data_IF_739072227514
#
_entry.id   IF_739072227514
#
_cell.length_a   1.000
_cell.length_b   1.000
_cell.length_c   1.000
_cell.angle_alpha   90.00
_cell.angle_beta   90.00
_cell.angle_gamma   90.00
#
_symmetry.space_group_name_H-M   'P 1'
#
loop_
_entity.id
_entity.type
_entity.pdbx_description
1 polymer ?
#
# COMPACT_ATOMS: atom_id res chain seq x y z
N UNK A 1 -15.96 -4.63 -11.23
CA UNK A 1 -16.55 -5.80 -10.54
C UNK A 1 -15.60 -5.74 -8.98
N UNK A 2 -16.16 -5.43 -7.76
CA UNK A 2 -15.42 -5.57 -7.03
C UNK A 2 -14.69 -6.57 -6.60
N UNK A 3 -13.50 -6.79 -5.91
CA UNK A 3 -12.46 -7.84 -5.74
C UNK A 3 -12.48 -8.13 -3.93
N UNK A 4 -12.07 -9.40 -3.91
CA UNK A 4 -12.71 -9.92 -2.41
C UNK A 4 -11.58 -10.21 -1.97
N UNK A 5 -11.00 -9.75 -0.21
CA UNK A 5 -10.31 -9.66 0.40
C UNK A 5 -8.95 -11.00 0.30
N UNK A 6 -9.47 -12.53 -0.36
CA UNK A 6 -8.97 -12.61 -0.31
C UNK A 6 -8.04 -12.97 -1.94
N UNK A 7 -8.74 -12.65 -2.81
CA UNK A 7 -8.06 -12.15 -3.80
C UNK A 7 -7.15 -11.03 -4.03
N UNK A 8 -7.10 -10.27 -3.00
CA UNK A 8 -6.67 -9.26 -2.92
C UNK A 8 -5.15 -9.61 -2.17
N UNK A 9 -5.08 -10.88 -0.82
CA UNK A 9 -4.00 -11.60 -0.54
C UNK A 9 -3.36 -11.66 -1.32
N UNK A 10 -3.82 -12.41 -2.47
CA UNK A 10 -3.14 -13.53 -3.48
C UNK A 10 -1.85 -12.61 -4.13
N UNK A 11 -2.76 -11.54 -3.99
CA UNK A 11 -1.10 -10.44 -5.06
C UNK A 11 -0.28 -9.75 -3.53
N UNK A 12 -1.47 -9.40 -2.60
CA UNK A 12 0.01 -8.56 -1.63
C UNK A 12 0.98 -9.52 -0.88
N UNK A 13 0.11 -10.78 -0.63
CA UNK A 13 1.50 -12.14 -0.01
C UNK A 13 2.58 -12.31 -0.69
N UNK A 14 2.49 -12.31 -1.87
CA UNK A 14 3.43 -12.78 -2.55
C UNK A 14 5.03 -11.79 -2.60
N UNK A 15 4.80 -10.68 -1.96
CA UNK A 15 5.70 -9.20 -1.44
C UNK A 15 6.06 -8.90 -0.36
N UNK A 16 5.24 -9.82 0.88
CA UNK A 16 5.34 -10.23 2.06
C UNK A 16 6.11 -11.59 2.74
N UNK A 17 7.36 -10.95 3.58
CA UNK A 17 7.92 -12.70 3.48
C UNK A 17 7.50 -13.27 4.48
N UNK A 18 7.74 -14.58 4.48
CA UNK A 18 7.64 -15.66 5.41
C UNK A 18 8.21 -15.11 6.95
N UNK A 19 8.18 -16.30 7.68
CA UNK A 19 8.57 -16.25 9.30
C UNK A 19 10.47 -15.17 9.42
N UNK A 20 10.36 -14.44 10.14
CA UNK A 20 11.51 -13.74 10.29
C UNK A 20 11.91 -13.65 11.55
N UNK A 21 13.05 -13.14 11.92
CA UNK A 21 13.12 -13.45 13.21
C UNK A 21 14.77 -12.64 13.32
N UNK A 22 15.09 -11.81 13.09
CA UNK A 22 16.08 -11.14 12.88
C UNK A 22 16.68 -10.49 14.36
N UNK A 23 17.53 -10.60 15.22
CA UNK A 23 17.69 -9.97 16.24
C UNK A 23 17.50 -7.95 16.05
N UNK A 24 18.50 -7.63 14.75
CA UNK A 24 18.88 -6.57 14.22
C UNK A 24 17.90 -5.58 14.07
N UNK A 25 16.94 -6.42 13.54
CA UNK A 25 15.46 -5.90 13.57
C UNK A 25 14.48 -5.18 14.42
N UNK A 26 14.09 -3.91 14.64
CA UNK A 26 13.65 -3.39 15.63
C UNK A 26 12.31 -4.13 15.81
N UNK A 27 12.01 -4.22 14.16
CA UNK A 27 10.48 -4.44 14.98
C UNK A 27 9.86 -6.59 15.34
N UNK A 28 11.55 -6.83 15.35
CA UNK A 28 11.35 -7.90 15.68
C UNK A 28 10.75 -9.23 14.94
N UNK A 29 10.00 -10.02 15.20
CA UNK A 29 9.71 -11.65 14.71
C UNK A 29 8.31 -11.09 13.94
N UNK A 30 8.48 -11.45 12.67
CA UNK A 30 7.41 -11.29 11.65
C UNK A 30 7.05 -12.24 10.90
N UNK A 31 6.04 -12.42 10.48
CA UNK A 31 5.20 -13.63 9.92
C UNK A 31 4.08 -13.18 9.13
N UNK A 32 3.81 -13.13 7.55
CA UNK A 32 3.20 -13.02 6.50
C UNK A 32 3.01 -11.32 6.50
N UNK A 33 4.14 -10.34 6.79
CA UNK A 33 4.32 -8.74 7.16
C UNK A 33 3.60 -8.74 8.44
N UNK A 34 3.43 -9.38 9.06
CA UNK A 34 2.80 -9.23 10.50
C UNK A 34 3.30 -9.17 11.88
N UNK A 35 4.00 -8.07 12.08
CA UNK A 35 4.74 -8.01 13.51
C UNK A 35 4.58 -9.02 14.77
N UNK A 36 5.17 -9.27 15.42
CA UNK A 36 4.58 -9.89 17.10
C UNK A 36 3.98 -8.84 17.77
N UNK A 37 4.12 -7.59 17.71
CA UNK A 37 3.29 -6.57 18.83
C UNK A 37 1.98 -6.53 18.06
N UNK A 38 1.79 -6.16 16.81
CA UNK A 38 0.31 -6.71 16.35
C UNK A 38 -0.49 -7.55 16.38
N UNK A 39 0.03 -8.65 15.98
CA UNK A 39 -0.26 -10.16 16.52
C UNK A 39 -0.71 -10.02 17.96
N UNK A 40 -0.32 -9.67 18.75
CA UNK A 40 -0.37 -10.07 20.34
C UNK A 40 -1.61 -8.84 20.60
N UNK A 41 -1.61 -8.00 19.81
CA UNK A 41 -2.85 -6.68 19.89
C UNK A 41 -4.33 -7.25 19.49
N UNK A 42 -3.86 -7.94 18.54
CA UNK A 42 -4.68 -9.07 17.59
C UNK A 42 -5.42 -9.94 18.83
N UNK A 43 -4.75 -10.77 19.03
CA UNK A 43 -5.01 -11.89 19.98
C UNK A 43 -5.60 -10.88 21.11
N UNK A 44 -5.22 -10.36 21.83
CA UNK A 44 -5.77 -9.51 23.15
C UNK A 44 -7.05 -8.99 22.91
N UNK A 45 -7.25 -8.36 21.63
CA UNK A 45 -8.63 -8.20 21.61
C UNK A 45 -9.78 -8.67 21.28
N UNK A 46 -9.47 -10.36 20.92
CA UNK A 46 -10.28 -11.12 20.99
C UNK A 46 -10.08 -11.84 22.30
N UNK A 47 -9.80 -11.50 23.30
CA UNK A 47 -9.23 -12.64 24.35
C UNK A 47 -8.33 -14.20 24.98
N UNK A 48 -8.13 -13.76 23.82
CA UNK A 48 -6.96 -15.18 23.36
C UNK A 48 -5.32 -14.89 23.95
N UNK A 49 -4.71 -15.96 24.37
CA UNK A 49 -3.67 -15.86 25.11
C UNK A 49 -2.64 -15.45 24.44
N UNK A 50 -1.26 -14.70 24.78
CA UNK A 50 -0.02 -14.63 24.01
C UNK A 50 0.24 -15.86 23.09
N UNK A 51 0.58 -15.78 21.60
CA UNK A 51 1.29 -16.56 20.69
C UNK A 51 2.28 -16.24 20.09
N UNK A 52 3.23 -17.09 19.81
CA UNK A 52 4.30 -16.36 18.78
C UNK A 52 3.73 -16.37 17.07
N UNK A 53 4.17 -14.98 16.32
CA UNK A 53 3.83 -15.07 15.07
C UNK A 53 4.10 -15.87 14.30
N UNK A 54 5.11 -16.62 14.50
CA UNK A 54 5.58 -17.95 13.87
C UNK A 54 4.17 -18.85 13.63
N UNK A 55 3.40 -19.08 14.41
CA UNK A 55 2.46 -19.96 14.21
C UNK A 55 0.94 -19.21 14.30
N UNK A 56 1.08 -17.79 13.41
CA UNK A 56 -0.21 -17.57 13.34
C UNK A 56 -0.95 -17.77 12.08
N UNK A 57 -2.29 -18.65 11.95
CA UNK A 57 -3.24 -19.40 10.99
C UNK A 57 -3.36 -18.43 10.16
N UNK A 58 -3.97 -19.18 8.95
CA UNK A 58 -4.70 -18.27 7.71
C UNK A 58 -5.83 -17.33 7.91
N UNK A 59 -6.70 -17.57 9.33
CA UNK A 59 -8.03 -17.18 9.62
C UNK A 59 -7.15 -15.77 10.29
N UNK A 60 -6.12 -16.26 11.11
CA UNK A 60 -6.22 -14.75 11.73
C UNK A 60 -5.32 -13.69 11.17
N UNK A 61 -4.50 -14.45 10.34
CA UNK A 61 -3.81 -13.31 9.23
C UNK A 61 -4.90 -12.14 8.64
N UNK A 62 -5.95 -13.26 7.78
CA UNK A 62 -6.64 -12.62 7.24
C UNK A 62 -7.77 -11.62 7.93
N UNK A 63 -7.66 -12.19 9.26
CA UNK A 63 -8.52 -10.98 10.06
C UNK A 63 -7.93 -9.86 9.94
N UNK A 64 -6.84 -9.87 10.77
CA UNK A 64 -5.64 -8.66 10.80
C UNK A 64 -5.52 -7.66 9.54
N UNK A 65 -5.39 -8.55 8.34
CA UNK A 65 -5.83 -7.56 6.87
C UNK A 65 -7.13 -6.95 7.05
N UNK A 66 -8.03 -7.86 7.06
CA UNK A 66 -9.25 -7.48 7.01
C UNK A 66 -9.52 -5.88 7.82
N UNK A 67 -9.10 -5.82 9.50
CA UNK A 67 -9.62 -4.85 9.91
C UNK A 67 -8.66 -3.88 10.04
N UNK A 68 -7.04 -3.88 9.66
CA UNK A 68 -6.50 -3.17 10.10
C UNK A 68 -6.03 -2.61 8.57
N UNK A 69 -6.75 -3.01 7.51
CA UNK A 69 -6.23 -2.51 6.07
C UNK A 69 -7.17 -2.75 5.26
N UNK A 70 -8.03 -3.52 4.78
CA UNK A 70 -9.42 -3.44 4.15
C UNK A 70 -10.72 -2.45 4.22
N UNK A 71 -10.65 -2.88 5.61
CA UNK A 71 -12.86 -2.35 6.29
C UNK A 71 -11.83 -0.27 6.31
N UNK A 72 -10.54 0.03 6.62
CA UNK A 72 -10.44 1.52 6.72
C UNK A 72 -10.10 2.17 5.40
N UNK A 73 -9.82 1.24 4.88
CA UNK A 73 -9.50 2.13 3.00
C UNK A 73 -11.18 1.59 2.31
N UNK A 74 -11.78 0.70 2.80
CA UNK A 74 -13.41 0.51 2.09
C UNK A 74 -13.31 0.01 1.05
N UNK A 75 -11.74 -1.12 1.03
CA UNK A 75 -11.92 -1.70 -0.27
C UNK A 75 -13.19 -2.55 -1.02
N UNK A 76 -13.94 -3.16 -0.04
CA UNK A 76 -14.70 -3.94 -0.95
C UNK A 76 -16.07 -3.36 -1.43
N UNK A 77 -16.18 -1.94 -1.05
CA UNK A 77 -16.99 -0.68 -1.24
C UNK A 77 -16.94 -0.29 -3.00
N UNK A 78 -15.51 -0.49 -3.65
CA UNK A 78 -14.65 0.07 -4.76
C UNK A 78 -14.87 -0.85 -5.70
N UNK A 79 -14.22 -0.57 -7.27
CA UNK A 79 -13.93 -1.42 -8.54
C UNK A 79 -12.82 -2.31 -8.03
N UNK A 80 -12.38 -3.32 -8.49
CA UNK A 80 -11.55 -4.05 -7.55
C UNK A 80 -10.07 -3.46 -8.18
N UNK A 81 -10.16 -3.18 -8.82
CA UNK A 81 -8.67 -2.07 -9.80
C UNK A 81 -8.83 -1.01 -8.27
N UNK A 82 -9.45 -0.33 -7.95
CA UNK A 82 -9.29 0.71 -6.51
C UNK A 82 -9.07 0.46 -5.35
N UNK A 83 -10.13 -1.41 -5.68
CA UNK A 83 -9.81 -1.86 -3.86
C UNK A 83 -8.33 -2.55 -3.46
N UNK A 84 -8.06 -3.23 -4.87
CA UNK A 84 -6.35 -3.84 -4.93
C UNK A 84 -5.54 -2.78 -4.64
N UNK A 85 -5.42 -1.62 -5.53
CA UNK A 85 -4.43 -1.06 -5.15
C UNK A 85 -4.56 0.12 -3.92
N UNK A 86 -5.68 0.15 -3.23
CA UNK A 86 -6.12 1.10 -1.52
C UNK A 86 -5.29 -0.36 -1.27
N UNK A 87 -5.78 -1.39 -1.21
CA UNK A 87 -5.41 -2.34 -0.10
C UNK A 87 -3.96 -2.79 -0.09
N UNK A 88 -3.37 -3.08 -0.70
CA UNK A 88 -1.58 -3.22 -1.17
C UNK A 88 -0.97 -1.73 -0.50
N UNK A 89 -1.74 -0.45 -1.47
CA UNK A 89 -0.90 0.83 -0.91
C UNK A 89 -1.57 0.80 0.56
N UNK A 90 -2.46 0.51 1.88
CA UNK A 90 -2.20 0.36 2.95
C UNK A 90 -1.37 -0.51 3.75
N UNK A 91 -0.93 -1.45 3.24
CA UNK A 91 -0.19 -2.29 3.39
C UNK A 91 1.09 -2.33 3.99
N UNK A 92 1.33 -1.86 2.55
CA UNK A 92 3.04 -1.18 2.78
C UNK A 92 3.40 0.23 3.12
N UNK A 93 2.66 1.14 2.71
CA UNK A 93 2.73 3.18 3.30
C UNK A 93 1.75 3.57 4.56
N UNK A 94 0.92 2.58 5.29
CA UNK A 94 -0.05 2.84 6.26
C UNK A 94 -1.31 2.78 5.58
N UNK A 95 -2.25 3.12 6.24
CA UNK A 95 -4.12 3.65 5.75
C UNK A 95 -4.06 5.08 5.71
N UNK A 96 -2.75 5.63 6.70
CA UNK A 96 -3.08 7.36 6.23
C UNK A 96 -2.22 7.85 5.35
N UNK A 97 -1.30 6.84 4.67
CA UNK A 97 -0.79 7.28 3.63
C UNK A 97 -1.14 6.44 2.49
N UNK A 98 -1.96 6.08 2.57
CA UNK A 98 -2.53 5.49 1.50
C UNK A 98 -3.95 6.32 1.18
N UNK A 99 -4.74 6.60 2.24
CA UNK A 99 -6.06 7.64 2.08
C UNK A 99 -5.28 9.54 1.49
N UNK A 100 -3.80 9.58 1.61
CA UNK A 100 -3.75 10.83 1.30
C UNK A 100 -3.12 10.63 -0.30
N UNK A 101 -3.06 9.33 -0.65
CA UNK A 101 -2.85 9.30 -2.45
C UNK A 101 -4.18 9.25 -2.60
N UNK A 102 -5.05 8.44 -2.30
CA UNK A 102 -6.26 8.29 -2.97
C UNK A 102 -7.04 10.18 -2.89
N UNK A 103 -6.70 10.69 -1.94
CA UNK A 103 -7.51 12.24 -1.58
C UNK A 103 -6.51 13.08 -2.64
N UNK A 104 -5.40 12.65 -3.44
CA UNK A 104 -4.51 13.37 -3.88
C UNK A 104 -5.19 13.36 -5.42
N UNK A 105 -5.77 12.25 -5.60
CA UNK A 105 -6.01 11.64 -6.97
C UNK A 105 -7.59 12.04 -7.28
N UNK A 106 -8.32 12.38 -6.09
CA UNK A 106 -9.62 12.41 -6.42
C UNK A 106 -9.53 14.41 -6.52
N UNK A 107 -8.40 14.91 -6.12
CA UNK A 107 -8.16 16.60 -5.98
C UNK A 107 -9.18 17.40 -4.67
N UNK A 108 -9.05 16.39 -3.75
CA UNK A 108 -9.69 16.56 -2.28
C UNK A 108 -9.01 17.02 -1.07
N UNK A 109 -9.09 17.41 0.00
CA UNK A 109 -7.63 17.93 1.01
C UNK A 109 -7.57 16.36 1.35
N UNK A 110 -6.14 16.29 1.46
CA UNK A 110 -5.42 15.71 2.14
C UNK A 110 -5.22 15.41 3.95
N UNK A 111 -6.03 14.71 4.49
CA UNK A 111 -6.21 14.19 5.42
C UNK A 111 -5.71 13.36 6.40
N UNK A 112 -5.47 12.33 5.39
CA UNK A 112 -5.01 11.34 5.62
C UNK A 112 -6.26 10.08 6.18
N UNK A 113 -7.36 10.37 6.66
CA UNK A 113 -8.72 9.62 7.25
C UNK A 113 -9.55 9.64 5.87
N UNK A 114 -10.50 8.99 6.07
CA UNK A 114 -12.07 8.32 4.95
C UNK A 114 -12.68 10.16 5.29
N UNK A 115 -13.10 11.16 4.34
CA UNK A 115 -14.13 11.90 4.77
C UNK A 115 -14.66 11.68 3.47
N UNK A 116 -16.23 12.72 3.88
CA UNK A 116 -17.41 12.52 3.70
C UNK A 116 -17.18 13.29 1.76
N UNK A 117 -15.74 14.18 1.56
CA UNK A 117 -15.12 14.97 0.23
C UNK A 117 -15.03 13.49 -0.65
N UNK A 118 -14.36 12.66 -0.21
CA UNK A 118 -13.92 11.06 -0.34
C UNK A 118 -15.43 10.66 -0.94
N UNK A 119 -15.92 10.64 -0.09
CA UNK A 119 -17.73 9.90 -0.44
C UNK A 119 -18.50 10.86 -1.44
N UNK A 120 -18.13 11.67 -2.02
CA UNK A 120 -18.92 12.66 -2.77
C UNK A 120 -18.28 12.39 -4.25
N UNK A 121 -17.63 12.10 -4.28
CA UNK A 121 -16.73 12.43 -5.85
C UNK A 121 -16.32 10.95 -6.01
N UNK A 122 -15.46 9.82 -5.41
CA UNK A 122 -15.48 8.62 -5.59
C UNK A 122 -16.43 7.72 -6.47
N UNK A 123 -17.52 7.89 -6.66
CA UNK A 123 -18.53 6.84 -7.37
C UNK A 123 -18.63 7.42 -8.97
N UNK A 124 -18.31 8.66 -9.18
CA UNK A 124 -18.42 9.85 -10.12
C UNK A 124 -16.94 9.48 -10.73
N UNK A 125 -16.14 9.20 -10.12
CA UNK A 125 -14.58 9.27 -10.34
C UNK A 125 -14.17 8.02 -11.67
N UNK A 126 -13.32 8.14 -12.61
CA UNK A 126 -12.97 6.81 -13.27
C UNK A 126 -12.19 6.79 -12.26
N UNK A 127 -12.51 5.06 -11.51
CA UNK A 127 -11.46 4.32 -9.88
C UNK A 127 -10.44 3.44 -11.17
N UNK A 128 -10.85 3.38 -12.37
CA UNK A 128 -9.66 2.79 -12.80
C UNK A 128 -8.48 3.90 -13.20
N UNK A 129 -8.47 5.03 -13.33
CA UNK A 129 -7.66 6.36 -13.20
C UNK A 129 -6.88 6.57 -11.85
N UNK A 130 -7.84 6.72 -10.90
CA UNK A 130 -7.73 7.25 -9.75
C UNK A 130 -6.97 5.49 -9.56
N UNK A 131 -6.96 4.50 -9.63
CA UNK A 131 -5.97 3.16 -9.01
C UNK A 131 -4.49 3.47 -9.70
N UNK A 132 -4.52 4.03 -11.29
CA UNK A 132 -3.14 4.07 -11.73
C UNK A 132 -2.45 5.49 -11.16
N UNK A 133 -3.39 6.64 -10.74
CA UNK A 133 -2.76 7.15 -10.07
C UNK A 133 -2.15 7.43 -8.90
N UNK A 134 -2.93 6.50 -7.84
CA UNK A 134 -1.96 6.06 -6.94
C UNK A 134 -0.91 4.98 -6.84
N UNK A 135 -0.50 4.17 -8.03
CA UNK A 135 0.11 3.57 -8.14
C UNK A 135 1.49 4.13 -8.93
N UNK A 136 1.38 5.63 -9.25
CA UNK A 136 2.50 5.99 -9.58
C UNK A 136 2.84 6.97 -8.85
N UNK A 137 1.96 7.34 -7.46
CA UNK A 137 2.14 8.26 -6.54
C UNK A 137 3.12 7.68 -5.58
N UNK A 138 3.13 5.97 -5.47
CA UNK A 138 4.05 5.31 -4.73
C UNK A 138 5.20 5.21 -5.30
N UNK A 139 5.50 5.31 -6.82
CA UNK A 139 6.56 5.57 -7.47
C UNK A 139 7.13 6.61 -7.65
N UNK A 140 6.46 7.47 -7.24
CA UNK A 140 7.66 8.82 -7.08
C UNK A 140 7.91 8.88 -5.46
N UNK A 141 7.10 8.55 -4.65
CA UNK A 141 7.64 8.17 -3.46
C UNK A 141 9.13 7.34 -3.33
N UNK A 142 9.34 6.43 -4.00
CA UNK A 142 10.55 5.92 -3.86
C UNK A 142 11.54 6.35 -4.69
N UNK A 143 11.35 7.27 -5.51
CA UNK A 143 12.68 8.40 -5.79
C UNK A 143 12.82 9.34 -5.37
N UNK A 144 12.05 9.99 -4.21
CA UNK A 144 12.34 11.12 -3.54
C UNK A 144 12.86 10.58 -2.18
N UNK A 145 11.99 9.12 -1.94
CA UNK A 145 12.98 8.79 -0.70
C UNK A 145 14.57 8.56 -0.92
N UNK A 146 14.99 7.50 -1.75
CA UNK A 146 16.39 7.77 -2.06
C UNK A 146 16.94 8.84 -2.46
N UNK A 147 16.44 10.44 -3.11
CA UNK A 147 17.18 11.45 -2.90
C UNK A 147 17.18 12.35 -1.76
N UNK A 148 16.46 11.86 -1.03
CA UNK A 148 16.49 12.32 1.35
C UNK A 148 17.25 11.47 1.86
N UNK A 149 17.23 9.79 1.60
CA UNK A 149 18.07 8.82 1.66
C UNK A 149 18.44 7.78 0.82
N UNK A 150 19.76 8.61 0.36
CA UNK A 150 20.67 7.59 -0.52
C UNK A 150 21.33 6.42 -0.03
N UNK A 151 21.11 6.46 1.20
CA UNK A 151 22.10 5.20 1.54
C UNK A 151 20.86 4.01 1.33
N UNK A 152 19.37 4.13 1.34
CA UNK A 152 18.28 3.36 1.10
C UNK A 152 18.37 2.63 -0.32
N UNK A 153 19.39 3.12 -1.25
CA UNK A 153 19.17 3.17 -2.81
C UNK A 153 18.92 1.71 -2.91
N UNK A 154 20.03 0.65 -2.11
CA UNK A 154 20.06 -0.75 -2.22
C UNK A 154 18.78 -1.21 -2.06
N UNK A 155 17.51 -0.90 -1.47
CA UNK A 155 16.16 -1.40 -1.73
C UNK A 155 15.09 -0.44 -2.97
N UNK A 156 15.49 -0.06 -3.58
CA UNK A 156 14.78 0.74 -4.62
C UNK A 156 14.05 -0.38 -5.98
N UNK A 157 15.10 -1.46 -5.98
CA UNK A 157 14.81 -2.27 -7.00
C UNK A 157 13.42 -3.24 -6.42
N UNK A 158 13.98 -3.77 -4.99
CA UNK A 158 12.95 -4.44 -4.50
C UNK A 158 11.44 -3.35 -4.40
N UNK A 159 11.45 -2.57 -4.18
CA UNK A 159 10.17 -1.29 -4.23
C UNK A 159 9.58 -1.00 -5.28
N UNK A 160 10.07 -0.80 -6.25
CA UNK A 160 9.75 -0.59 -7.47
C UNK A 160 9.52 -2.04 -8.32
N UNK A 161 9.64 -2.87 -7.54
CA UNK A 161 9.71 -4.26 -8.59
C UNK A 161 7.78 -4.94 -7.81
N UNK A 162 8.04 -4.41 -6.72
CA UNK A 162 6.34 -4.38 -5.71
C UNK A 162 5.56 -3.60 -6.72
N UNK A 163 5.73 -2.21 -6.92
CA UNK A 163 4.99 -0.96 -7.19
C UNK A 163 4.48 -1.05 -8.75
N UNK A 164 5.55 -1.44 -9.51
CA UNK A 164 5.43 -1.63 -11.24
C UNK A 164 4.66 -3.32 -10.91
N UNK A 165 4.66 -4.39 -10.01
CA UNK A 165 3.67 -5.22 -10.55
C UNK A 165 2.04 -5.19 -9.69
N UNK A 166 1.81 -4.17 -9.41
CA UNK A 166 0.73 -3.38 -9.16
C UNK A 166 0.22 -2.93 -10.00
N UNK A 167 0.73 -1.82 -10.65
CA UNK A 167 0.18 -1.03 -11.80
C UNK A 167 0.43 -1.71 -12.70
N UNK A 168 1.01 -2.98 -13.05
CA UNK A 168 0.35 -3.67 -14.50
C UNK A 168 -0.70 -4.79 -13.77
N UNK A 169 -0.88 -4.63 -12.59
CA UNK A 169 -1.97 -5.87 -12.63
C UNK A 169 -3.57 -4.86 -12.69
N UNK A 170 -3.36 -3.61 -11.48
CA UNK A 170 -4.43 -2.75 -12.02
C UNK A 170 -5.28 -2.70 -13.34
N UNK A 171 -3.89 -2.34 -14.62
CA UNK A 171 -4.09 -1.74 -15.71
C UNK A 171 -4.50 -3.26 -16.31
N UNK A 172 -4.00 -4.40 -16.13
CA UNK A 172 -5.17 -5.50 -16.48
C UNK A 172 -6.16 -5.97 -16.37
N UNK A 173 -6.36 -5.92 -14.83
CA UNK A 173 -7.74 -5.85 -14.52
C UNK A 173 -8.84 -4.10 -14.94
N UNK A 174 -7.88 -3.66 -15.54
CA UNK A 174 -9.11 -2.68 -16.29
C UNK A 174 -9.22 -2.70 -17.69
N UNK A 175 -9.03 -3.99 -17.95
CA UNK A 175 -8.81 -4.22 -19.75
C UNK A 175 -7.66 -3.56 -20.30
N UNK A 176 -6.68 -2.88 -20.05
CA UNK A 176 -5.51 -1.73 -20.67
C UNK A 176 -4.94 -3.39 -21.08
N UNK A 177 -4.30 -3.39 -22.54
CA UNK A 177 -3.38 -4.01 -23.28
C UNK A 177 -2.09 -3.47 -22.08
N UNK A 178 -1.47 -4.61 -21.15
CA UNK A 178 -0.17 -4.88 -20.72
C UNK A 178 0.77 -5.26 -21.65
N UNK A 179 2.12 -5.34 -22.36
CA UNK A 179 2.90 -5.98 -22.61
C UNK A 179 3.22 -6.74 -21.62
N UNK A 180 2.82 -8.62 -21.99
CA UNK A 180 3.89 -9.70 -21.37
C UNK A 180 5.43 -9.14 -20.92
N UNK A 181 5.72 -9.11 -20.18
CA UNK A 181 7.00 -8.63 -19.69
C UNK A 181 7.52 -9.65 -18.95
N UNK A 182 8.86 -10.54 -18.97
CA UNK A 182 9.24 -11.42 -17.55
C UNK A 182 9.07 -10.74 -16.82
N UNK A 183 9.40 -11.46 -15.73
CA UNK A 183 9.69 -11.00 -14.18
C UNK A 183 10.88 -10.47 -14.20
N UNK A 184 11.79 -10.81 -14.29
CA UNK A 184 13.21 -10.53 -14.84
C UNK A 184 13.59 -8.93 -15.40
N UNK A 185 12.31 -8.54 -16.05
CA UNK A 185 12.82 -7.15 -17.19
C UNK A 185 12.75 -6.16 -16.40
N UNK A 186 14.20 -5.70 -15.95
CA UNK A 186 14.46 -3.88 -15.58
C UNK A 186 13.59 -3.00 -16.15
N UNK A 187 12.29 -2.67 -15.77
CA UNK A 187 11.43 -2.03 -15.93
C UNK A 187 11.20 -0.36 -15.71
N UNK A 188 12.44 0.07 -16.16
CA UNK A 188 12.72 1.57 -16.68
C UNK A 188 11.23 1.87 -16.73
N UNK A 189 10.00 2.30 -16.37
CA UNK A 189 8.91 2.92 -15.96
C UNK A 189 9.70 4.39 -16.14
N UNK A 190 9.50 5.17 -17.55
CA UNK A 190 9.48 6.59 -17.75
C UNK A 190 9.66 6.87 -15.93
N UNK A 191 10.71 7.58 -15.06
CA UNK A 191 10.43 7.99 -14.02
C UNK A 191 10.10 9.42 -14.33
N UNK A 192 10.36 10.50 -15.51
CA UNK A 192 10.36 11.46 -15.90
C UNK A 192 8.79 11.85 -16.71
N UNK A 193 8.42 10.90 -17.39
CA UNK A 193 6.49 10.50 -17.43
C UNK A 193 5.82 10.53 -16.08
N UNK A 194 6.06 9.61 -15.16
CA UNK A 194 5.48 9.46 -13.74
C UNK A 194 5.79 11.35 -12.88
N UNK A 195 7.08 11.35 -12.59
CA UNK A 195 6.64 12.91 -12.16
C UNK A 195 6.51 13.96 -13.28
N UNK A 196 6.49 14.28 -14.12
CA UNK A 196 5.75 15.07 -15.26
C UNK A 196 3.73 14.85 -15.67
N UNK A 197 3.60 13.69 -14.62
CA UNK A 197 1.91 13.43 -14.88
C UNK A 197 1.53 14.07 -13.53
N UNK A 198 1.84 14.55 -12.13
CA UNK A 198 1.78 15.34 -11.17
C UNK A 198 2.53 16.96 -11.01
N UNK A 199 1.42 17.77 -10.52
CA UNK A 199 2.51 18.90 -9.58
C UNK A 199 3.23 18.78 -8.82
N UNK A 200 4.45 19.44 -8.85
CA UNK A 200 5.35 19.55 -8.12
C UNK A 200 5.19 19.53 -6.45
N UNK A 201 4.25 20.68 -6.49
CA UNK A 201 3.89 21.04 -5.38
C UNK A 201 2.68 19.92 -4.50
N UNK A 202 2.53 19.07 -5.59
CA UNK A 202 1.15 18.27 -4.64
C UNK A 202 2.37 16.90 -4.37
N UNK A 203 3.12 16.47 -4.68
CA UNK A 203 4.57 15.46 -4.76
C UNK A 203 5.09 16.05 -3.17
N UNK A 204 5.19 17.29 -3.69
CA UNK A 204 6.11 17.90 -1.88
C UNK A 204 5.10 18.17 -0.41
N UNK A 205 3.89 18.08 -1.26
CA UNK A 205 2.51 18.29 0.12
C UNK A 205 2.59 16.83 0.40
N UNK A 206 2.50 15.83 -0.54
CA UNK A 206 2.09 14.57 0.10
C UNK A 206 3.40 13.80 1.18
N UNK A 207 4.37 14.40 0.46
CA UNK A 207 5.31 13.84 1.85
C UNK A 207 5.83 14.30 2.83
N UNK A 208 5.32 16.06 3.10
CA UNK A 208 5.68 16.67 3.81
C UNK A 208 4.42 15.87 5.04
N UNK A 209 3.48 15.49 4.41
CA UNK A 209 2.26 15.18 5.57
C UNK A 209 2.24 13.82 6.10
N UNK A 210 3.37 13.25 4.81
CA UNK A 210 3.56 11.77 5.26
C UNK A 210 4.79 11.52 6.27
N UNK A 211 5.63 12.59 6.62
CA UNK A 211 6.72 12.69 7.83
C UNK A 211 6.29 13.25 8.69
N UNK A 212 5.40 14.03 8.75
CA UNK A 212 4.71 14.32 10.18
C UNK A 212 4.02 13.31 10.96
N UNK A 213 3.20 12.72 10.27
CA UNK A 213 2.27 11.14 10.91
C UNK A 213 3.39 10.04 11.49
N UNK A 214 4.54 9.99 10.20
CA UNK A 214 5.77 9.22 10.97
C UNK A 214 6.28 9.19 12.25
N UNK A 215 6.65 10.80 12.67
CA UNK A 215 6.80 11.06 14.14
C UNK A 215 5.41 10.96 15.18
N UNK A 216 4.56 10.67 15.05
CA UNK A 216 3.28 10.11 15.54
C UNK A 216 3.11 8.90 16.41
N UNK A 217 3.90 8.38 15.34
CA UNK A 217 3.68 6.58 15.48
C UNK A 217 4.90 6.17 16.32
N UNK A 218 5.83 6.41 16.61
CA UNK A 218 7.28 6.18 17.64
C UNK A 218 7.16 6.68 19.11
N UNK A 219 5.84 6.98 19.22
CA UNK A 219 5.55 7.15 21.20
C UNK A 219 4.77 6.00 21.64
#
# INVERSE_FOLDING_TARGET
MPITLDEALVFTLKWEGGFTNNPLDPGGPTNFGIIQSRYDQYRKSKGLSRQSVQAITKAEYTEIYDVYYWEPVRAKWLDGTLGLALFDTAVNLGVGGCIRRLQASLNVPMTGTWTNAISDVIHESDQLEVAINICKLRIAKRYDRIKERPDQRVFLKGWLNRDNALLRKVKSMGGMSVMAFEEDDDLDFDVDEIYNSFEPELLHEIERLDNLQGEKNID
#
